data_IF_795529704333
#
_entry.id   IF_795529704333
#
_cell.length_a   1.000
_cell.length_b   1.000
_cell.length_c   1.000
_cell.angle_alpha   90.00
_cell.angle_beta   90.00
_cell.angle_gamma   90.00
#
_symmetry.space_group_name_H-M   'P 1'
#
loop_
_entity.id
_entity.type
_entity.pdbx_description
1 polymer ?
#
# COMPACT_ATOMS: atom_id res chain seq x y z
N UNK A 1 65.90 -33.98 -22.87
CA UNK A 1 66.15 -33.40 -21.22
C UNK A 1 65.83 -31.74 -21.48
N UNK A 2 64.30 -31.44 -21.14
CA UNK A 2 63.82 -30.15 -20.21
C UNK A 2 62.21 -31.01 -19.72
N UNK A 3 62.45 -30.92 -18.30
CA UNK A 3 61.22 -31.48 -17.85
C UNK A 3 60.56 -29.69 -17.53
N UNK A 4 59.41 -29.76 -17.65
CA UNK A 4 58.04 -29.19 -17.68
C UNK A 4 57.15 -29.48 -16.73
N UNK A 5 57.21 -28.26 -15.38
CA UNK A 5 56.77 -28.36 -14.47
C UNK A 5 55.12 -27.91 -14.11
N UNK A 6 54.68 -28.84 -13.43
CA UNK A 6 52.75 -29.00 -14.00
C UNK A 6 52.73 -28.00 -12.39
N UNK A 7 51.79 -26.24 -12.89
CA UNK A 7 51.60 -25.61 -11.92
C UNK A 7 50.20 -26.06 -11.09
N UNK A 8 49.86 -26.40 -9.73
CA UNK A 8 48.94 -27.13 -9.39
C UNK A 8 48.06 -25.84 -9.40
N UNK A 9 46.45 -25.95 -9.89
CA UNK A 9 45.60 -24.70 -9.54
C UNK A 9 44.89 -25.30 -7.92
N UNK A 10 45.10 -24.11 -6.81
CA UNK A 10 44.67 -24.14 -5.68
C UNK A 10 42.88 -24.31 -6.32
N UNK A 11 42.06 -25.04 -5.81
CA UNK A 11 40.56 -25.02 -5.85
C UNK A 11 40.11 -24.71 -4.66
N UNK A 12 39.53 -22.98 -5.19
CA UNK A 12 38.78 -22.34 -3.92
C UNK A 12 37.66 -22.96 -3.78
N UNK A 13 37.56 -23.18 -2.12
CA UNK A 13 36.22 -23.82 -1.74
C UNK A 13 35.40 -22.55 -1.47
N UNK A 14 34.49 -22.47 -2.39
CA UNK A 14 33.26 -21.48 -2.07
C UNK A 14 32.43 -21.60 -1.22
N UNK A 15 32.91 -21.27 0.34
CA UNK A 15 31.60 -21.24 1.19
C UNK A 15 30.11 -20.70 0.84
N UNK A 16 29.25 -21.79 0.94
CA UNK A 16 27.87 -21.27 0.62
C UNK A 16 27.75 -20.13 1.42
N UNK A 17 26.86 -19.08 0.96
CA UNK A 17 26.08 -18.18 1.67
C UNK A 17 24.77 -19.66 1.74
N UNK A 18 23.89 -18.57 3.19
CA UNK A 18 22.56 -19.26 3.41
C UNK A 18 21.77 -18.69 2.89
N UNK A 19 20.82 -19.52 1.91
CA UNK A 19 19.98 -19.05 0.98
C UNK A 19 18.78 -18.65 1.37
N UNK A 20 18.51 -17.74 1.52
CA UNK A 20 17.15 -16.62 1.64
C UNK A 20 16.02 -17.14 0.83
N UNK A 21 15.61 -17.81 1.79
CA UNK A 21 14.07 -18.14 0.70
C UNK A 21 13.27 -17.29 0.06
N UNK A 22 13.41 -17.57 -0.75
CA UNK A 22 12.72 -16.53 -1.75
C UNK A 22 10.90 -16.56 -1.24
N UNK A 23 10.45 -15.54 -0.93
CA UNK A 23 9.03 -15.52 -0.54
C UNK A 23 8.24 -15.97 -2.17
N UNK A 24 7.34 -17.16 -1.82
CA UNK A 24 6.42 -16.83 -3.49
C UNK A 24 5.95 -15.57 -3.98
N UNK A 25 5.99 -15.22 -5.34
CA UNK A 25 5.08 -14.01 -5.54
C UNK A 25 3.61 -14.04 -4.93
N UNK A 26 3.27 -13.64 -4.90
CA UNK A 26 1.53 -13.05 -3.77
C UNK A 26 0.83 -13.16 -5.43
N UNK A 27 0.37 -14.38 -5.60
CA UNK A 27 -0.77 -15.35 -6.60
C UNK A 27 -1.69 -14.13 -7.06
N UNK A 28 -1.62 -13.79 -8.30
CA UNK A 28 -2.62 -12.67 -8.75
C UNK A 28 -4.28 -13.43 -8.11
N UNK A 29 -4.31 -12.55 -7.44
CA UNK A 29 -5.42 -12.77 -6.68
C UNK A 29 -6.56 -11.23 -7.73
N UNK A 30 -7.74 -11.97 -8.67
CA UNK A 30 -8.96 -11.28 -8.94
C UNK A 30 -9.43 -10.37 -7.83
N UNK A 31 -8.89 -9.02 -8.37
CA UNK A 31 -10.05 -8.32 -8.12
C UNK A 31 -11.27 -8.22 -8.63
N UNK A 32 -12.16 -8.37 -8.30
CA UNK A 32 -13.64 -8.70 -8.12
C UNK A 32 -13.89 -7.09 -8.07
N UNK A 33 -13.71 -6.23 -9.17
CA UNK A 33 -14.85 -5.15 -9.33
C UNK A 33 -16.42 -5.17 -8.85
N UNK A 34 -17.09 -6.17 -8.88
CA UNK A 34 -18.29 -6.34 -8.70
C UNK A 34 -18.45 -7.54 -7.39
N UNK A 35 -18.06 -7.75 -6.21
CA UNK A 35 -18.65 -8.66 -5.03
C UNK A 35 -19.56 -7.97 -4.57
N UNK A 36 -20.75 -8.43 -4.60
CA UNK A 36 -22.04 -7.85 -3.83
C UNK A 36 -21.36 -8.36 -1.71
N UNK A 37 -21.96 -6.40 -1.56
CA UNK A 37 -21.84 -5.85 -0.33
C UNK A 37 -22.41 -6.16 0.68
N UNK A 38 -23.23 -6.99 1.33
CA UNK A 38 -23.95 -6.68 2.73
C UNK A 38 -23.79 -4.99 3.41
N UNK A 39 -24.38 -4.16 3.02
CA UNK A 39 -24.61 -3.29 3.97
C UNK A 39 -23.75 -3.45 5.45
N UNK A 40 -22.50 -3.80 5.50
CA UNK A 40 -21.61 -3.97 6.44
C UNK A 40 -21.38 -3.03 7.05
N UNK A 41 -20.41 -2.53 8.25
CA UNK A 41 -20.20 -1.26 8.89
C UNK A 41 -18.56 -0.88 8.32
N UNK A 42 -18.28 -0.08 7.89
CA UNK A 42 -16.79 0.00 7.36
C UNK A 42 -16.27 0.12 7.73
N UNK A 43 -16.18 0.36 9.14
CA UNK A 43 -15.36 0.41 9.91
C UNK A 43 -15.04 -1.18 10.52
N UNK A 44 -15.36 -2.29 10.57
CA UNK A 44 -15.61 -3.85 10.62
C UNK A 44 -14.51 -3.67 8.99
N UNK A 45 -15.24 -3.57 7.81
CA UNK A 45 -14.70 -3.85 6.75
C UNK A 45 -13.17 -3.29 6.84
N UNK A 46 -12.98 -2.42 7.27
CA UNK A 46 -11.28 -1.52 7.43
C UNK A 46 -10.77 -2.83 8.41
N UNK A 47 -10.93 -2.79 9.48
CA UNK A 47 -10.50 -3.90 10.54
C UNK A 47 -9.75 -4.94 9.71
N UNK A 48 -10.81 -5.25 9.76
CA UNK A 48 -10.62 -7.04 8.78
C UNK A 48 -9.95 -7.29 7.34
N UNK A 49 -9.87 -6.41 6.74
CA UNK A 49 -8.97 -5.58 5.78
C UNK A 49 -7.74 -5.46 6.00
N UNK A 50 -7.25 -4.67 7.11
CA UNK A 50 -6.11 -4.56 7.72
C UNK A 50 -5.26 -6.23 8.66
N UNK A 51 -6.55 -6.63 8.80
CA UNK A 51 -6.24 -7.97 9.58
C UNK A 51 -5.85 -8.65 8.66
N UNK A 52 -5.98 -8.78 7.53
CA UNK A 52 -5.76 -9.97 6.32
C UNK A 52 -4.80 -9.51 5.91
N UNK A 53 -4.25 -8.00 5.18
CA UNK A 53 -3.01 -7.57 4.80
C UNK A 53 -2.01 -6.87 5.36
N UNK A 54 -2.10 -6.75 6.96
CA UNK A 54 -1.12 -6.03 7.65
C UNK A 54 -0.96 -6.55 8.74
N UNK A 55 -0.90 -7.48 9.52
CA UNK A 55 -1.18 -8.38 10.62
C UNK A 55 -0.33 -7.15 12.34
N UNK A 56 0.81 -6.75 11.82
CA UNK A 56 1.39 -5.63 12.79
C UNK A 56 0.94 -4.54 12.75
N UNK A 57 0.46 -3.88 11.90
CA UNK A 57 -0.66 -2.96 12.25
C UNK A 57 -1.70 -3.35 12.49
N UNK A 58 -3.02 -4.68 12.19
CA UNK A 58 -3.95 -4.77 13.26
C UNK A 58 -3.42 -4.82 14.63
N UNK A 59 -2.22 -5.60 14.81
CA UNK A 59 -2.05 -5.62 16.25
C UNK A 59 -1.45 -4.04 16.98
N UNK A 60 -0.40 -3.51 16.33
CA UNK A 60 -0.82 -2.22 16.84
C UNK A 60 -1.83 -1.17 17.17
N UNK A 61 -2.62 -1.72 16.17
CA UNK A 61 -3.87 -0.81 15.94
C UNK A 61 -4.88 -1.10 17.56
N UNK A 62 -4.38 -2.05 18.45
CA UNK A 62 -4.97 -2.53 19.51
C UNK A 62 -4.57 -1.50 20.43
N UNK A 63 -3.76 -1.03 20.55
CA UNK A 63 -3.20 -0.20 21.39
C UNK A 63 -4.24 1.46 21.47
N UNK A 64 -4.74 1.54 20.39
CA UNK A 64 -5.53 2.92 20.65
C UNK A 64 -6.73 3.02 21.36
N UNK A 65 -7.26 4.24 21.61
CA UNK A 65 -8.59 4.18 22.45
C UNK A 65 -9.74 3.64 21.77
N UNK A 66 -10.36 2.57 22.35
CA UNK A 66 -11.36 1.81 21.45
C UNK A 66 -12.56 2.98 20.28
N UNK A 67 -12.50 3.94 20.95
CA UNK A 67 -13.16 4.96 20.16
C UNK A 67 -12.70 5.67 18.96
N UNK A 68 -11.38 5.36 18.77
CA UNK A 68 -10.33 5.92 17.67
C UNK A 68 -9.53 4.81 16.71
N UNK A 69 -10.08 3.25 17.46
CA UNK A 69 -9.44 2.09 16.91
C UNK A 69 -9.97 1.98 14.91
N UNK A 70 -11.21 2.58 15.37
CA UNK A 70 -12.54 2.40 14.23
C UNK A 70 -11.85 3.52 12.95
N UNK A 71 -11.20 4.35 13.04
CA UNK A 71 -10.62 5.40 12.32
C UNK A 71 -9.23 5.35 12.10
N UNK A 72 -8.24 5.08 12.96
CA UNK A 72 -6.98 4.19 12.92
C UNK A 72 -6.94 3.08 11.79
N UNK A 73 -8.09 2.31 11.65
CA UNK A 73 -8.10 1.32 10.72
C UNK A 73 -8.15 1.80 9.22
N UNK A 74 -9.61 2.60 9.28
CA UNK A 74 -9.89 3.32 7.92
C UNK A 74 -8.27 3.93 7.53
N UNK A 75 -7.68 4.56 7.90
CA UNK A 75 -6.04 5.39 7.92
C UNK A 75 -5.30 4.40 6.98
N UNK A 76 -5.24 2.96 7.80
CA UNK A 76 -4.41 2.12 7.54
C UNK A 76 -5.03 1.44 6.50
N UNK A 77 -6.22 1.05 6.49
CA UNK A 77 -6.49 0.32 5.17
C UNK A 77 -6.57 1.11 3.57
N UNK A 78 -7.15 2.53 3.71
CA UNK A 78 -6.23 3.37 2.51
C UNK A 78 -4.62 3.10 2.68
N UNK A 79 -4.16 2.96 2.87
CA UNK A 79 -2.39 2.98 3.01
C UNK A 79 -1.95 1.37 2.34
N UNK A 80 -2.83 0.75 2.60
CA UNK A 80 -2.34 -0.96 2.22
C UNK A 80 -3.29 -0.68 0.56
N UNK A 81 -4.32 -0.29 0.29
CA UNK A 81 -5.14 -0.24 -0.77
C UNK A 81 -4.34 0.32 -1.64
N UNK A 82 -3.85 1.43 -1.76
CA UNK A 82 -2.93 2.30 -2.82
C UNK A 82 -1.40 1.70 -2.69
N UNK A 83 -1.16 0.88 -1.67
CA UNK A 83 0.36 0.17 -1.91
C UNK A 83 -0.19 -0.98 -2.92
N UNK A 84 -0.98 -1.55 -2.59
CA UNK A 84 -1.33 -2.87 -3.59
C UNK A 84 -1.29 -2.25 -4.59
N UNK A 85 -1.70 -1.20 -5.22
CA UNK A 85 -2.06 -0.91 -6.24
C UNK A 85 -1.00 -1.19 -7.50
N UNK A 86 0.16 -0.89 -6.72
CA UNK A 86 1.80 -1.46 -7.37
C UNK A 86 2.00 -2.76 -7.54
N UNK A 87 1.71 -3.20 -6.93
CA UNK A 87 2.17 -4.85 -6.80
C UNK A 87 0.77 -5.68 -8.09
N UNK A 88 -0.05 -5.27 -7.71
CA UNK A 88 -1.59 -5.83 -8.34
C UNK A 88 -1.85 -5.56 -9.21
N UNK A 89 -0.69 -4.60 -10.34
CA UNK A 89 -1.04 -4.30 -11.93
C UNK A 89 -0.06 -4.39 -12.68
N UNK A 90 -0.36 -5.29 -13.54
CA UNK A 90 0.19 -5.68 -14.92
C UNK A 90 0.40 -4.85 -15.84
N UNK A 91 -0.51 -3.98 -16.06
CA UNK A 91 -0.71 -2.91 -16.84
C UNK A 91 -0.92 -1.58 -16.29
N UNK A 92 -0.07 -0.62 -16.40
CA UNK A 92 -0.13 0.79 -15.70
C UNK A 92 -1.08 1.86 -15.93
N UNK A 93 -1.73 1.95 -17.41
CA UNK A 93 -2.85 2.49 -17.30
C UNK A 93 -4.25 2.25 -16.05
N UNK A 94 -4.14 0.48 -16.17
CA UNK A 94 -5.34 0.47 -14.65
C UNK A 94 -4.81 0.60 -13.51
N UNK A 95 -3.60 1.22 -13.01
CA UNK A 95 -2.75 1.42 -11.87
C UNK A 95 -3.26 3.18 -12.28
N UNK A 96 -3.02 3.47 -12.92
CA UNK A 96 -3.38 4.88 -12.76
C UNK A 96 -4.92 5.35 -12.90
N UNK A 97 -5.84 4.20 -13.20
CA UNK A 97 -7.06 4.25 -13.50
C UNK A 97 -7.51 4.36 -11.93
N UNK A 98 -7.44 3.83 -11.17
CA UNK A 98 -7.04 3.43 -9.70
C UNK A 98 -6.52 4.37 -9.16
N UNK A 99 -5.47 4.74 -9.36
CA UNK A 99 -5.12 6.23 -8.47
C UNK A 99 -5.85 7.60 -8.38
N UNK A 100 -6.67 7.37 -10.30
CA UNK A 100 -7.35 8.59 -10.39
C UNK A 100 -8.63 8.56 -9.50
N UNK A 101 -9.61 6.85 -9.43
CA UNK A 101 -10.59 7.01 -8.20
C UNK A 101 -9.79 7.43 -6.62
N UNK A 102 -8.80 7.37 -6.19
CA UNK A 102 -8.45 7.55 -4.87
C UNK A 102 -8.38 9.22 -5.22
N UNK A 103 -7.52 9.28 -5.79
CA UNK A 103 -7.77 11.64 -5.90
C UNK A 103 -8.96 12.07 -5.64
N UNK A 104 -9.84 11.31 -6.61
CA UNK A 104 -11.88 11.63 -7.12
C UNK A 104 -11.79 11.42 -5.39
N UNK A 105 -12.09 10.52 -5.09
CA UNK A 105 -12.54 10.01 -3.66
C UNK A 105 -11.69 10.97 -2.43
N UNK A 106 -10.59 11.21 -2.51
CA UNK A 106 -9.92 12.20 -1.04
C UNK A 106 -10.47 13.66 -1.39
N UNK A 107 -10.53 14.15 -2.90
CA UNK A 107 -11.47 14.95 -2.97
C UNK A 107 -12.68 15.58 -2.90
N UNK A 108 -13.55 14.54 -3.05
CA UNK A 108 -14.68 13.89 -2.40
C UNK A 108 -15.14 13.97 -0.75
N UNK A 109 -13.97 13.50 -0.35
CA UNK A 109 -14.03 13.54 1.07
C UNK A 109 -13.63 15.04 1.88
N UNK A 110 -12.76 15.37 1.32
CA UNK A 110 -12.42 16.87 1.35
C UNK A 110 -13.62 18.00 1.07
N UNK A 111 -14.44 17.93 0.29
CA UNK A 111 -15.38 18.98 0.15
C UNK A 111 -16.50 18.39 0.28
N UNK A 112 -17.52 17.22 0.90
CA UNK A 112 -18.15 16.92 1.90
C UNK A 112 -18.56 17.82 2.73
N UNK A 113 -17.68 18.68 2.95
CA UNK A 113 -18.51 19.82 4.19
C UNK A 113 -19.97 20.58 3.20
N UNK A 114 -19.97 20.44 1.92
CA UNK A 114 -21.30 20.88 1.40
C UNK A 114 -21.98 19.39 1.03
N UNK A 115 -23.17 19.70 0.48
CA UNK A 115 -24.47 18.44 0.71
C UNK A 115 -23.77 18.21 -0.39
N UNK A 116 -23.59 18.69 -1.87
CA UNK A 116 -23.52 18.61 -2.99
C UNK A 116 -22.32 17.26 -3.25
N UNK A 117 -21.69 16.99 -2.21
CA UNK A 117 -20.62 16.20 -2.40
C UNK A 117 -20.41 14.63 -1.31
N UNK A 118 -20.78 13.12 -1.88
CA UNK A 118 -20.88 12.41 -1.30
C UNK A 118 -19.66 11.44 -1.61
N UNK A 119 -19.17 10.85 -0.54
CA UNK A 119 -18.01 9.71 -0.76
C UNK A 119 -18.50 8.58 -1.43
N UNK A 120 -17.13 8.15 -2.61
CA UNK A 120 -17.71 6.67 -3.31
C UNK A 120 -18.33 5.97 -2.61
N UNK A 121 -19.18 4.98 -2.90
CA UNK A 121 -19.27 4.07 -2.32
C UNK A 121 -18.18 2.75 -1.96
N UNK A 122 -17.62 2.87 -1.40
CA UNK A 122 -16.62 2.08 -0.84
C UNK A 122 -16.35 2.32 0.42
N UNK A 123 -16.19 1.08 0.99
CA UNK A 123 -15.70 0.78 2.22
C UNK A 123 -14.87 2.00 3.39
N UNK A 124 -13.98 1.78 2.46
CA UNK A 124 -12.85 2.68 3.13
C UNK A 124 -12.85 4.15 2.61
N UNK A 125 -13.44 4.21 1.73
CA UNK A 125 -13.39 5.89 1.28
C UNK A 125 -15.03 6.52 2.55
N UNK A 126 -15.77 5.82 2.61
CA UNK A 126 -16.88 5.67 3.59
C UNK A 126 -16.30 5.83 5.22
N UNK A 127 -15.36 4.93 5.31
CA UNK A 127 -15.09 5.18 6.93
C UNK A 127 -14.32 5.64 7.02
N UNK A 128 -13.19 6.26 6.17
CA UNK A 128 -12.43 7.76 5.81
C UNK A 128 -13.07 9.22 6.00
N UNK A 129 -14.50 9.33 4.96
CA UNK A 129 -15.13 10.22 5.12
C UNK A 129 -15.95 10.25 7.00
N UNK A 130 -15.97 9.78 7.43
CA UNK A 130 -16.61 9.60 8.86
C UNK A 130 -15.37 9.60 9.79
N UNK A 131 -14.42 9.33 9.56
CA UNK A 131 -13.08 9.77 9.96
C UNK A 131 -12.51 11.03 10.21
N UNK A 132 -12.81 11.26 8.80
CA UNK A 132 -12.34 12.56 8.70
C UNK A 132 -13.31 14.00 9.48
N UNK A 133 -14.04 13.57 9.37
CA UNK A 133 -15.63 14.34 10.02
C UNK A 133 -15.21 14.78 11.81
N UNK A 134 -15.04 13.38 12.32
CA UNK A 134 -14.73 13.23 13.70
C UNK A 134 -13.60 13.61 14.62
N UNK A 135 -12.08 13.25 13.35
CA UNK A 135 -11.08 13.73 14.49
C UNK A 135 -10.15 14.44 13.52
N UNK A 136 -11.08 15.11 12.43
CA UNK A 136 -10.01 16.65 11.60
C UNK A 136 -9.07 15.74 10.52
N UNK A 137 -9.38 14.60 10.16
CA UNK A 137 -7.86 14.70 9.30
C UNK A 137 -7.62 15.66 7.94
N UNK A 138 -6.55 16.20 8.19
CA UNK A 138 -6.27 17.11 6.99
C UNK A 138 -6.08 16.55 5.68
N UNK A 139 -7.34 17.00 4.98
CA UNK A 139 -7.07 16.41 3.48
C UNK A 139 -5.84 16.57 2.77
N UNK A 140 -5.03 17.50 3.18
CA UNK A 140 -3.22 17.84 2.58
C UNK A 140 -2.86 16.61 2.51
N UNK A 141 -3.03 15.75 4.29
CA UNK A 141 -2.23 14.12 3.82
C UNK A 141 -2.54 13.50 3.29
N UNK A 142 -3.84 12.84 3.28
CA UNK A 142 -4.93 12.17 2.48
C UNK A 142 -4.27 12.24 0.79
N UNK A 143 -4.39 13.65 0.58
CA UNK A 143 -4.04 13.84 -1.29
C UNK A 143 -2.17 13.57 -1.14
N UNK A 144 -1.65 13.90 -0.59
CA UNK A 144 -0.23 13.42 -0.23
C UNK A 144 0.43 12.36 -0.34
N UNK A 145 -0.38 11.50 0.45
CA UNK A 145 -0.39 9.88 0.26
C UNK A 145 -0.54 9.53 -0.68
N UNK A 146 -1.64 9.83 -1.94
CA UNK A 146 -1.99 9.33 -3.07
C UNK A 146 -0.96 9.73 -4.13
N UNK A 147 -0.78 10.71 -4.37
CA UNK A 147 0.73 11.60 -5.42
C UNK A 147 1.88 10.93 -4.72
N UNK A 148 2.15 10.21 -3.71
CA UNK A 148 3.54 10.10 -3.61
C UNK A 148 3.89 8.45 -3.90
N UNK A 149 2.18 7.56 -3.83
CA UNK A 149 1.85 6.74 -4.66
C UNK A 149 1.75 6.27 -5.90
N UNK A 150 1.04 7.67 -6.63
CA UNK A 150 0.96 7.46 -8.05
C UNK A 150 2.42 7.63 -9.10
N UNK A 151 3.42 8.51 -7.84
CA UNK A 151 5.05 8.67 -8.13
C UNK A 151 5.66 7.70 -8.69
N UNK A 152 5.28 6.78 -7.60
CA UNK A 152 6.13 5.66 -7.21
C UNK A 152 5.59 4.55 -8.50
N UNK A 153 4.25 4.53 -8.97
CA UNK A 153 3.64 3.95 -10.32
C UNK A 153 4.50 4.25 -11.23
N UNK A 154 4.72 5.55 -11.89
CA UNK A 154 5.32 5.85 -12.69
C UNK A 154 6.79 5.66 -12.46
N UNK A 155 7.64 5.52 -11.67
CA UNK A 155 9.00 5.57 -11.38
C UNK A 155 9.29 4.57 -10.24
N UNK A 156 9.65 3.60 -10.25
CA UNK A 156 9.63 2.59 -9.52
C UNK A 156 11.28 2.45 -9.17
N UNK A 157 12.15 3.18 -9.85
CA UNK A 157 14.12 3.19 -9.70
C UNK A 157 14.20 4.22 -9.35
N UNK A 158 14.74 4.58 -7.99
CA UNK A 158 15.39 6.03 -7.51
C UNK A 158 17.19 5.73 -8.01
N UNK A 159 17.21 6.37 -8.60
CA UNK A 159 19.13 6.29 -9.08
C UNK A 159 20.01 7.12 -8.51
N UNK A 160 19.19 8.16 -7.57
CA UNK A 160 20.01 8.85 -6.90
C UNK A 160 20.13 9.02 -5.34
N UNK A 161 21.05 9.21 -4.79
CA UNK A 161 20.40 8.96 -2.99
C UNK A 161 19.75 10.56 -2.75
N UNK A 162 19.31 11.81 -3.39
CA UNK A 162 18.99 12.71 -3.93
C UNK A 162 17.20 12.24 -3.84
N UNK A 163 16.71 11.36 -4.88
CA UNK A 163 15.82 11.00 -5.65
C UNK A 163 15.38 10.14 -4.23
N UNK A 164 16.04 9.06 -3.78
CA UNK A 164 15.60 8.24 -2.64
C UNK A 164 14.99 8.88 -1.29
N UNK A 165 15.87 10.26 -0.71
CA UNK A 165 15.07 11.10 0.16
C UNK A 165 14.60 11.46 0.12
N UNK A 166 14.12 12.37 -1.27
CA UNK A 166 12.92 13.24 -2.11
C UNK A 166 11.64 12.40 -1.39
N UNK A 167 11.87 10.86 -1.52
CA UNK A 167 10.44 9.88 -1.60
C UNK A 167 10.39 9.42 -0.45
N UNK A 168 11.27 9.58 0.49
CA UNK A 168 10.97 9.28 2.08
C UNK A 168 10.66 10.78 2.95
N UNK A 169 10.30 11.87 2.07
CA UNK A 169 9.79 12.94 3.19
C UNK A 169 8.56 13.36 3.19
#
# INVERSE_FOLDING_TARGET
MIRGTRVAAVRAQRKGYPQFHRTPPIANRRYSTTGGFSSEDPFAYCRDFVKKHDRDSYLTSQFFPKNLQGYCFAVRSFYIELAMIQDSVTNVIIGEMRMQFWKDAVKSISEASSSLFAPPRHPIALALHEASKKVHIAPYHLKRIVEAREGELRSPSHLSMETLLAHAE
#
